data_IF_473530547085
#
_entry.id   IF_473530547085
#
_cell.length_a   1.000
_cell.length_b   1.000
_cell.length_c   1.000
_cell.angle_alpha   90.00
_cell.angle_beta   90.00
_cell.angle_gamma   90.00
#
_symmetry.space_group_name_H-M   'P 1'
#
loop_
_entity.id
_entity.type
_entity.pdbx_description
1 polymer ?
#
# COMPACT_ATOMS: atom_id res chain seq x y z
N UNK A 1 -13.09 -0.65 24.38
CA UNK A 1 -14.42 -1.22 23.55
C UNK A 1 -13.61 -2.75 23.52
N UNK A 2 -14.21 -3.49 23.52
CA UNK A 2 -13.49 -5.11 22.72
C UNK A 2 -13.11 -5.17 21.26
N UNK A 3 -12.07 -6.11 21.11
CA UNK A 3 -11.91 -6.53 20.03
C UNK A 3 -12.67 -6.55 18.66
N UNK A 4 -13.31 -7.58 19.46
CA UNK A 4 -14.84 -7.96 18.43
C UNK A 4 -16.14 -6.58 17.97
N UNK A 5 -16.36 -5.75 19.08
CA UNK A 5 -16.98 -4.23 18.75
C UNK A 5 -16.08 -3.64 17.04
N UNK A 6 -14.76 -3.48 17.53
CA UNK A 6 -13.81 -2.40 16.89
C UNK A 6 -13.57 -3.67 15.22
N UNK A 7 -13.55 -4.46 14.97
CA UNK A 7 -14.29 -5.50 13.91
C UNK A 7 -15.07 -5.08 13.55
N UNK A 8 -16.50 -5.33 14.24
CA UNK A 8 -18.27 -4.96 13.81
C UNK A 8 -18.02 -3.96 12.99
N UNK A 9 -17.79 -2.73 13.80
CA UNK A 9 -17.48 -1.18 13.24
C UNK A 9 -16.77 -1.23 11.47
N UNK A 10 -15.38 -1.51 11.58
CA UNK A 10 -14.83 -2.10 10.77
C UNK A 10 -15.50 -2.53 9.20
N UNK A 11 -16.25 -3.50 9.60
CA UNK A 11 -16.95 -4.33 8.56
C UNK A 11 -18.12 -3.40 8.29
N UNK A 12 -18.94 -2.78 9.14
CA UNK A 12 -19.98 -2.05 8.76
C UNK A 12 -19.50 -0.73 7.94
N UNK A 13 -18.29 0.00 8.14
CA UNK A 13 -17.72 0.97 7.54
C UNK A 13 -17.71 0.27 6.14
N UNK A 14 -16.90 -0.73 6.15
CA UNK A 14 -16.40 -1.31 4.64
C UNK A 14 -17.86 -1.96 3.45
N UNK A 15 -18.87 -2.62 4.63
CA UNK A 15 -19.49 -3.12 3.52
C UNK A 15 -21.15 -2.48 2.87
N UNK A 16 -20.39 -1.01 3.94
CA UNK A 16 -22.21 -0.64 3.80
C UNK A 16 -21.83 1.36 4.16
N UNK A 17 -21.45 1.82 5.25
CA UNK A 17 -20.78 3.08 4.55
C UNK A 17 -19.79 3.51 3.48
N UNK A 18 -18.64 2.84 3.40
CA UNK A 18 -17.66 3.34 1.98
C UNK A 18 -18.29 2.61 1.40
N UNK A 19 -19.43 1.69 0.98
CA UNK A 19 -19.81 2.01 -0.78
C UNK A 19 -20.77 2.57 -1.15
N UNK A 20 -21.77 3.04 -0.08
CA UNK A 20 -23.12 4.21 -0.21
C UNK A 20 -21.98 5.48 -0.75
N UNK A 21 -21.09 5.77 0.13
CA UNK A 21 -20.45 7.27 0.29
C UNK A 21 -19.42 7.00 -0.75
N UNK A 22 -19.06 6.44 -1.66
CA UNK A 22 -18.26 6.42 -2.76
C UNK A 22 -18.96 5.96 -3.94
N UNK A 23 -20.16 5.72 -4.28
CA UNK A 23 -21.91 5.18 -4.88
C UNK A 23 -22.00 7.04 -5.17
N UNK A 24 -22.18 7.76 -4.30
CA UNK A 24 -23.07 8.95 -3.69
C UNK A 24 -21.57 10.12 -4.50
N UNK A 25 -20.17 9.97 -4.38
CA UNK A 25 -19.32 10.55 -4.76
C UNK A 25 -18.79 10.02 -6.39
N UNK A 26 -19.18 9.17 -7.19
CA UNK A 26 -19.37 8.57 -8.57
C UNK A 26 -20.23 10.02 -8.87
N UNK A 27 -20.73 10.25 -8.81
CA UNK A 27 -21.89 11.40 -9.56
C UNK A 27 -21.46 12.42 -10.22
N UNK A 28 -19.87 12.69 -9.77
CA UNK A 28 -19.02 13.41 -10.92
C UNK A 28 -18.01 12.53 -11.56
N UNK A 29 -18.02 12.62 -12.48
CA UNK A 29 -16.65 11.90 -13.72
C UNK A 29 -15.44 11.92 -13.11
N UNK A 30 -15.10 10.81 -13.99
CA UNK A 30 -13.19 10.62 -13.36
C UNK A 30 -12.93 11.36 -14.58
N UNK A 31 -11.74 12.12 -13.55
CA UNK A 31 -10.62 12.99 -13.73
C UNK A 31 -9.83 12.70 -14.75
N UNK A 32 -9.47 12.96 -15.53
CA UNK A 32 -8.60 12.39 -16.76
C UNK A 32 -6.96 13.09 -16.08
N UNK A 33 -6.29 11.73 -16.38
CA UNK A 33 -4.80 12.65 -15.86
C UNK A 33 -4.47 12.60 -14.06
N UNK A 34 -6.07 12.43 -13.44
CA UNK A 34 -5.73 12.92 -11.90
C UNK A 34 -4.83 11.11 -11.85
N UNK A 35 -4.14 11.08 -10.82
CA UNK A 35 -3.23 10.45 -9.96
C UNK A 35 -3.19 10.60 -9.07
N UNK A 36 -3.69 9.82 -7.84
CA UNK A 36 -3.52 9.63 -6.19
C UNK A 36 -2.84 8.27 -5.75
N UNK A 37 -1.42 9.08 -5.14
CA UNK A 37 -1.17 8.55 -4.32
C UNK A 37 -1.65 8.17 -2.80
N UNK A 38 -1.61 6.56 -2.10
CA UNK A 38 -2.20 7.18 -0.26
C UNK A 38 -1.65 5.79 0.06
N UNK A 39 -1.66 5.83 1.38
CA UNK A 39 -1.30 5.28 2.14
C UNK A 39 -1.46 5.64 3.56
N UNK A 40 -2.23 4.81 4.20
CA UNK A 40 -2.55 4.86 5.82
C UNK A 40 -1.77 4.71 7.06
N UNK A 41 -0.17 4.79 6.55
CA UNK A 41 1.40 3.94 7.40
C UNK A 41 2.14 5.24 7.26
N UNK A 42 1.84 6.11 6.39
CA UNK A 42 2.78 7.02 6.30
C UNK A 42 2.15 8.43 5.95
N UNK A 43 2.74 9.27 6.82
CA UNK A 43 2.58 10.72 6.80
C UNK A 43 3.22 11.37 5.38
N UNK A 44 3.95 11.11 4.63
CA UNK A 44 4.38 11.46 3.11
C UNK A 44 4.78 10.36 2.31
N UNK A 45 5.02 10.52 1.42
CA UNK A 45 5.43 9.59 0.23
C UNK A 45 6.82 9.21 0.77
N UNK A 46 6.34 7.57 0.65
CA UNK A 46 7.88 6.64 1.37
C UNK A 46 8.53 6.22 0.06
N UNK A 47 9.80 5.93 0.52
CA UNK A 47 11.37 6.05 -0.65
C UNK A 47 10.81 5.17 -1.91
N UNK A 48 9.66 3.97 -1.14
CA UNK A 48 9.22 2.84 -2.31
C UNK A 48 8.92 3.26 -3.39
N UNK A 49 7.93 4.56 -3.32
CA UNK A 49 7.16 5.62 -3.76
C UNK A 49 7.86 6.53 -4.76
N UNK A 50 8.91 7.12 -4.41
CA UNK A 50 9.11 8.43 -4.64
C UNK A 50 9.65 8.40 -5.88
N UNK A 51 10.30 7.27 -6.10
CA UNK A 51 10.66 7.90 -7.79
C UNK A 51 9.91 7.87 -8.91
N UNK A 52 8.48 6.92 -8.64
CA UNK A 52 7.80 6.89 -9.27
C UNK A 52 6.80 8.26 -9.75
N UNK A 53 6.62 8.54 -7.89
CA UNK A 53 5.71 10.05 -8.21
C UNK A 53 6.39 11.41 -9.01
N UNK A 54 8.26 11.13 -8.21
CA UNK A 54 8.61 12.24 -8.79
C UNK A 54 8.26 12.03 -10.78
N UNK A 55 8.71 11.01 -10.87
CA UNK A 55 8.54 10.70 -12.58
C UNK A 55 7.11 11.39 -13.04
N UNK A 56 5.92 10.85 -12.55
CA UNK A 56 4.92 11.06 -12.82
C UNK A 56 4.44 12.78 -13.02
N UNK A 57 4.81 13.51 -11.29
CA UNK A 57 5.08 15.10 -11.60
C UNK A 57 5.25 15.74 -12.58
N UNK A 58 6.38 14.48 -13.22
CA UNK A 58 7.45 15.70 -14.65
C UNK A 58 6.32 15.58 -16.09
N UNK A 59 5.18 15.36 -15.74
CA UNK A 59 4.45 13.89 -16.52
C UNK A 59 3.23 15.02 -17.01
N UNK A 60 3.19 16.06 -18.26
CA UNK A 60 2.74 16.39 -18.67
C UNK A 60 0.91 16.19 -19.05
N UNK A 61 0.10 17.17 -18.68
CA UNK A 61 -1.79 16.34 -18.39
C UNK A 61 -1.56 15.28 -16.92
N UNK A 62 -0.87 14.85 -16.41
CA UNK A 62 -0.81 14.12 -15.04
C UNK A 62 -1.32 15.55 -13.87
N UNK A 63 -1.95 14.84 -13.18
CA UNK A 63 -1.78 15.71 -11.43
C UNK A 63 -1.82 14.94 -10.23
N UNK A 64 -0.80 14.74 -10.28
CA UNK A 64 -0.97 14.49 -8.94
C UNK A 64 -1.03 14.47 -7.66
N UNK A 65 -1.72 14.08 -6.53
CA UNK A 65 -2.21 14.47 -5.32
C UNK A 65 -1.73 12.97 -4.71
N UNK A 66 -0.96 13.88 -3.00
CA UNK A 66 -0.98 12.68 -1.57
C UNK A 66 -1.80 12.77 -1.33
N UNK A 67 -2.24 11.49 -0.60
CA UNK A 67 -2.90 11.41 0.43
C UNK A 67 -2.34 10.12 1.69
N UNK A 68 -1.42 10.93 2.23
CA UNK A 68 -0.58 10.08 3.15
C UNK A 68 -1.14 10.37 4.37
N UNK A 69 -1.12 9.32 5.55
CA UNK A 69 -1.79 10.00 6.89
C UNK A 69 -1.05 8.21 7.48
N UNK A 70 -1.27 8.53 8.70
CA UNK A 70 -1.03 7.70 9.72
C UNK A 70 -2.29 7.53 10.80
N UNK A 71 -3.42 6.38 10.43
CA UNK A 71 -4.15 5.92 10.93
C UNK A 71 -4.39 5.74 12.35
N UNK A 72 -3.45 4.93 12.67
CA UNK A 72 -2.64 4.79 14.13
C UNK A 72 -2.16 5.95 14.99
N UNK A 73 -2.22 6.83 14.02
CA UNK A 73 -1.85 8.30 15.64
C UNK A 73 -3.16 8.84 15.56
N UNK A 74 -4.05 8.45 14.51
CA UNK A 74 -5.23 9.66 14.75
C UNK A 74 -6.41 8.77 15.60
N UNK A 75 -7.37 10.29 15.77
CA UNK A 75 -8.25 9.09 16.45
C UNK A 75 -9.60 8.41 15.61
N UNK A 76 -10.35 8.10 16.10
CA UNK A 76 -11.15 7.20 15.11
C UNK A 76 -12.40 8.13 14.13
N UNK A 77 -12.71 9.23 14.78
CA UNK A 77 -13.52 10.26 14.07
C UNK A 77 -12.16 10.87 13.19
N UNK A 78 -11.12 11.16 13.48
CA UNK A 78 -10.34 11.80 12.46
C UNK A 78 -9.83 10.95 10.68
N UNK A 79 -9.67 9.88 11.80
CA UNK A 79 -9.59 8.71 10.71
C UNK A 79 -10.63 8.53 9.62
N UNK A 80 -11.79 8.20 10.18
CA UNK A 80 -12.91 8.10 9.87
C UNK A 80 -13.19 9.45 8.87
N UNK A 81 -12.95 10.75 8.81
CA UNK A 81 -12.97 11.67 8.11
C UNK A 81 -11.54 11.70 7.12
N UNK A 82 -10.92 11.38 7.49
CA UNK A 82 -9.89 10.86 6.29
C UNK A 82 -9.96 9.60 5.35
N UNK A 83 -10.70 8.48 5.72
CA UNK A 83 -10.68 7.33 4.74
C UNK A 83 -11.96 8.16 3.46
N UNK A 84 -13.27 8.88 4.61
CA UNK A 84 -14.22 9.58 3.44
C UNK A 84 -13.79 10.72 2.66
N UNK A 85 -12.56 11.38 3.03
CA UNK A 85 -12.19 12.62 2.16
C UNK A 85 -11.27 11.57 1.10
N UNK A 86 -10.59 10.58 1.74
CA UNK A 86 -10.10 9.43 0.18
C UNK A 86 -10.48 9.16 -0.39
N UNK A 87 -12.53 8.75 -0.20
CA UNK A 87 -13.30 7.82 -1.20
C UNK A 87 -13.98 8.89 -2.33
N UNK A 88 -12.98 10.08 -1.97
CA UNK A 88 -13.88 11.19 -2.28
C UNK A 88 -13.06 11.65 -3.71
N UNK A 89 -11.46 11.39 -3.36
CA UNK A 89 -10.78 11.48 -4.39
C UNK A 89 -10.48 10.07 -5.21
N UNK A 90 -10.71 8.80 -4.48
CA UNK A 90 -10.91 7.75 -5.39
C UNK A 90 -12.01 7.65 -6.54
N UNK A 91 -12.96 8.15 -6.03
CA UNK A 91 -14.39 8.21 -7.28
C UNK A 91 -13.85 8.87 -8.32
N UNK A 92 -13.29 9.80 -8.23
CA UNK A 92 -12.78 10.79 -9.66
C UNK A 92 -11.03 10.71 -10.11
N UNK A 93 -10.31 9.57 -9.05
CA UNK A 93 -9.04 9.27 -9.92
C UNK A 93 -9.51 8.68 -11.51
N UNK A 94 -8.28 9.08 -11.73
CA UNK A 94 -7.80 7.59 -13.09
C UNK A 94 -7.19 6.51 -12.60
N UNK A 95 -6.02 7.20 -11.68
CA UNK A 95 -5.18 5.91 -11.18
C UNK A 95 -5.09 6.48 -9.66
N UNK A 96 -5.06 4.89 -8.98
CA UNK A 96 -4.92 4.88 -7.85
C UNK A 96 -3.59 4.15 -7.41
N UNK A 97 -2.72 4.69 -6.54
CA UNK A 97 -1.64 3.79 -6.44
C UNK A 97 -1.29 3.55 -5.05
N UNK A 98 -0.71 2.72 -4.99
CA UNK A 98 -0.99 1.98 -3.46
C UNK A 98 0.82 1.41 -3.17
N UNK A 99 1.28 1.04 -1.97
CA UNK A 99 2.43 0.19 -1.48
C UNK A 99 1.49 -1.00 -0.34
N UNK A 100 0.35 -0.73 -0.08
CA UNK A 100 0.02 -1.44 1.20
C UNK A 100 -1.32 -1.84 1.00
N UNK A 101 -1.87 -2.93 1.47
CA UNK A 101 -3.71 -2.95 1.54
C UNK A 101 -4.10 -2.03 1.79
N UNK A 102 -5.02 -1.06 1.27
CA UNK A 102 -5.80 0.26 2.06
C UNK A 102 -7.68 -0.11 1.75
N UNK A 103 -7.63 -0.18 3.22
CA UNK A 103 -9.44 -0.44 3.41
C UNK A 103 -10.70 -0.04 2.33
N UNK A 104 -10.31 1.39 2.09
CA UNK A 104 -11.15 1.93 1.25
C UNK A 104 -11.53 1.69 -0.08
N UNK A 105 -9.74 1.27 -0.54
CA UNK A 105 -10.13 0.86 -2.03
C UNK A 105 -10.33 -0.53 -2.32
N UNK A 106 -10.60 -1.40 -0.86
CA UNK A 106 -11.15 -3.13 -1.01
C UNK A 106 -13.12 -2.77 -0.97
N UNK A 107 -13.57 -1.58 0.04
CA UNK A 107 -14.75 -1.18 0.11
C UNK A 107 -15.80 -1.32 -0.48
N UNK A 108 -15.48 -0.96 -2.13
CA UNK A 108 -16.50 -0.80 -2.85
C UNK A 108 -16.11 -1.30 -4.43
N UNK A 109 -17.43 -1.17 -5.27
CA UNK A 109 -16.64 -1.58 -6.59
C UNK A 109 -16.45 -0.39 -7.25
N UNK A 110 -14.92 -1.00 -7.63
CA UNK A 110 -14.32 0.17 -8.94
C UNK A 110 -15.41 0.94 -9.80
N UNK A 111 -15.35 1.82 -9.93
CA UNK A 111 -15.87 2.29 -11.31
C UNK A 111 -15.16 1.88 -12.79
N UNK A 112 -15.82 2.10 -13.82
CA UNK A 112 -15.17 1.97 -15.07
C UNK A 112 -14.48 2.93 -14.84
N UNK A 113 -12.70 3.50 -15.47
CA UNK A 113 -12.19 4.42 -15.42
C UNK A 113 -10.97 4.79 -14.89
N UNK A 114 -11.39 4.14 -13.69
CA UNK A 114 -10.19 4.02 -12.32
C UNK A 114 -9.22 2.78 -12.65
N UNK A 115 -8.15 3.13 -12.32
CA UNK A 115 -6.88 2.47 -12.62
C UNK A 115 -6.50 2.13 -10.86
N UNK A 116 -6.34 0.97 -10.71
CA UNK A 116 -5.47 0.59 -8.80
C UNK A 116 -4.13 -0.16 -9.02
N UNK A 117 -2.91 0.50 -9.14
CA UNK A 117 -2.17 -0.25 -9.14
C UNK A 117 -1.72 -0.41 -7.65
N UNK A 118 -1.30 -1.54 -7.47
CA UNK A 118 -0.56 -1.74 -5.97
C UNK A 118 1.11 -2.40 -6.17
N UNK A 119 1.84 -1.54 -6.03
CA UNK A 119 3.41 -1.61 -5.74
C UNK A 119 4.01 -2.73 -4.81
N UNK A 120 3.30 -2.63 -3.78
CA UNK A 120 3.83 -3.66 -1.62
C UNK A 120 5.28 -2.88 -1.81
N UNK A 121 5.30 -3.68 -0.45
CA UNK A 121 6.21 -3.07 -0.11
C UNK A 121 7.47 -4.26 0.39
N UNK A 122 7.31 -5.31 -0.29
CA UNK A 122 8.41 -6.60 -0.10
C UNK A 122 8.93 -7.00 -1.27
N UNK A 123 10.03 -6.73 -1.39
CA UNK A 123 10.75 -7.56 -2.91
C UNK A 123 10.62 -8.59 -3.22
N UNK A 124 10.11 -9.71 -2.58
CA UNK A 124 10.32 -11.12 -2.64
C UNK A 124 8.96 -11.73 -1.83
N UNK A 125 8.87 -13.31 -2.03
CA UNK A 125 8.38 -14.56 -1.73
C UNK A 125 8.66 -14.97 -0.32
N UNK A 126 9.63 -13.91 0.69
CA UNK A 126 9.64 -14.91 1.40
C UNK A 126 9.05 -15.70 2.49
N UNK A 127 8.24 -15.04 2.66
CA UNK A 127 6.87 -15.30 4.09
C UNK A 127 5.64 -14.93 3.38
N UNK A 128 4.89 -16.49 3.81
CA UNK A 128 3.52 -16.51 3.32
C UNK A 128 2.85 -14.75 4.17
N UNK A 129 1.70 -14.38 3.24
CA UNK A 129 0.82 -13.21 3.77
C UNK A 129 -0.79 -13.33 2.90
N UNK A 130 -1.76 -12.54 3.23
CA UNK A 130 -2.61 -12.59 3.17
C UNK A 130 -3.41 -13.81 3.18
N UNK A 131 -4.21 -13.84 2.48
CA UNK A 131 -5.11 -15.55 2.36
C UNK A 131 -4.32 -16.72 2.64
N UNK A 132 -2.87 -16.78 2.30
CA UNK A 132 -1.94 -18.07 2.32
C UNK A 132 -1.31 -18.05 3.70
N UNK A 133 -1.54 -16.85 4.66
CA UNK A 133 -1.15 -17.20 5.83
C UNK A 133 -2.37 -17.02 6.64
N UNK A 134 -2.30 -18.22 8.53
CA UNK A 134 -3.08 -18.29 8.88
C UNK A 134 -3.74 -16.84 9.81
N UNK A 135 -3.09 -16.19 10.05
CA UNK A 135 -3.62 -14.88 10.81
C UNK A 135 -3.56 -13.75 10.22
N UNK A 136 -2.95 -13.40 9.10
CA UNK A 136 -3.28 -12.19 8.83
C UNK A 136 -4.71 -12.02 8.08
N UNK A 137 -5.42 -12.30 8.01
CA UNK A 137 -6.77 -11.92 7.63
C UNK A 137 -7.54 -12.71 8.35
N UNK A 138 -8.89 -12.24 9.48
CA UNK A 138 -9.50 -12.93 9.84
C UNK A 138 -10.37 -13.99 9.42
N UNK A 139 -10.29 -15.88 9.79
CA UNK A 139 -11.11 -16.25 9.09
C UNK A 139 -12.95 -16.13 8.85
N UNK A 140 -13.35 -14.94 9.87
CA UNK A 140 -14.41 -14.47 10.05
C UNK A 140 -14.99 -13.50 8.61
N UNK A 141 -13.69 -13.23 8.06
CA UNK A 141 -14.03 -11.77 7.61
C UNK A 141 -14.86 -12.12 6.28
N UNK A 142 -15.61 -11.57 5.49
CA UNK A 142 -15.75 -11.88 4.30
C UNK A 142 -15.79 -10.62 3.48
N UNK A 143 -15.36 -11.44 2.15
CA UNK A 143 -14.83 -10.24 0.85
C UNK A 143 -13.66 -11.09 0.52
N UNK A 144 -13.01 -9.76 -0.14
CA UNK A 144 -11.53 -9.54 -0.72
C UNK A 144 -11.19 -8.09 -0.01
N UNK A 145 -10.00 -8.65 0.91
CA UNK A 145 -8.82 -7.52 1.13
C UNK A 145 -8.03 -6.58 0.08
N UNK A 146 -8.08 -7.36 -1.14
CA UNK A 146 -7.30 -6.82 -1.96
C UNK A 146 -7.83 -6.69 -3.13
N UNK A 147 -8.94 -6.73 -3.25
CA UNK A 147 -9.85 -6.38 -4.44
C UNK A 147 -9.89 -4.84 -4.95
N UNK A 148 -10.39 -4.96 -6.16
CA UNK A 148 -10.04 -4.25 -6.99
C UNK A 148 -8.53 -3.37 -7.63
N UNK A 149 -7.79 -4.23 -7.43
CA UNK A 149 -6.35 -4.13 -7.70
C UNK A 149 -6.28 -4.75 -9.56
N UNK A 150 -5.67 -3.47 -10.06
CA UNK A 150 -5.86 -4.15 -11.97
C UNK A 150 -4.46 -4.19 -11.78
N UNK A 151 -3.43 -3.63 -11.46
CA UNK A 151 -2.24 -4.01 -11.38
C UNK A 151 -1.06 -4.34 -10.19
N UNK A 152 -0.88 -5.23 -9.86
CA UNK A 152 0.23 -5.95 -8.83
C UNK A 152 1.54 -5.72 -8.97
N UNK A 153 2.74 -5.34 -8.61
CA UNK A 153 4.31 -5.55 -9.28
C UNK A 153 4.71 -6.60 -8.21
N UNK A 154 5.49 -7.40 -9.04
CA UNK A 154 6.80 -8.21 -8.00
C UNK A 154 7.75 -7.91 -8.60
N UNK A 155 8.81 -8.33 -8.08
CA UNK A 155 10.36 -8.20 -8.55
C UNK A 155 10.39 -9.77 -9.60
N UNK A 156 9.35 -10.34 -9.40
CA UNK A 156 10.55 -11.30 -10.68
C UNK A 156 8.91 -12.37 -11.16
N UNK A 157 9.51 -13.03 -12.24
CA UNK A 157 8.27 -14.34 -12.65
C UNK A 157 7.70 -15.14 -11.53
N UNK A 158 9.28 -14.87 -10.69
CA UNK A 158 9.01 -16.36 -9.85
C UNK A 158 7.80 -15.78 -8.81
N UNK A 159 7.31 -14.93 -8.14
CA UNK A 159 6.77 -14.60 -7.72
C UNK A 159 5.58 -14.41 -7.81
N UNK A 160 5.06 -14.62 -8.72
CA UNK A 160 3.25 -13.97 -9.72
C UNK A 160 2.63 -14.87 -9.03
N UNK A 161 2.68 -16.74 -8.90
CA UNK A 161 1.72 -17.30 -8.12
C UNK A 161 1.70 -17.17 -6.92
N UNK A 162 2.85 -16.73 -6.17
CA UNK A 162 2.48 -16.49 -4.63
C UNK A 162 1.44 -15.28 -4.55
N UNK A 163 1.55 -14.31 -5.10
CA UNK A 163 0.88 -13.10 -5.03
C UNK A 163 -0.16 -13.59 -5.56
N UNK A 164 -0.31 -13.97 -6.61
CA UNK A 164 -2.17 -14.76 -7.49
C UNK A 164 -2.52 -15.46 -6.50
N UNK A 165 -2.20 -15.94 -5.22
CA UNK A 165 -2.83 -16.60 -4.45
C UNK A 165 -2.95 -16.15 -3.36
N UNK A 166 -2.04 -15.06 -2.79
CA UNK A 166 -2.34 -14.42 -1.50
C UNK A 166 -3.32 -13.78 -1.62
N UNK A 167 -2.97 -13.08 -2.67
CA UNK A 167 -4.34 -11.55 -2.75
C UNK A 167 -5.29 -12.23 -3.22
N UNK A 168 -5.80 -13.40 -3.58
CA UNK A 168 -6.78 -14.43 -4.76
C UNK A 168 -6.99 -13.40 -6.10
N UNK A 169 -6.23 -13.10 -6.58
CA UNK A 169 -6.22 -12.79 -7.70
C UNK A 169 -7.11 -13.50 -8.65
N UNK A 170 -8.29 -12.71 -9.19
CA UNK A 170 -9.00 -13.30 -10.03
C UNK A 170 -8.00 -13.75 -11.85
N UNK A 171 -7.43 -12.84 -11.70
CA UNK A 171 -7.08 -12.58 -13.30
C UNK A 171 -5.16 -12.77 -12.85
N UNK A 172 -4.28 -13.50 -13.03
CA UNK A 172 -3.13 -14.29 -13.52
C UNK A 172 -2.42 -12.66 -14.21
N UNK A 173 -3.17 -12.41 -15.21
CA UNK A 173 -2.25 -11.50 -15.81
C UNK A 173 -1.97 -9.96 -14.68
N UNK A 174 -3.25 -9.69 -13.57
CA UNK A 174 -3.15 -8.85 -12.54
C UNK A 174 -1.59 -8.82 -12.65
N UNK A 175 -1.19 -9.75 -11.92
CA UNK A 175 0.19 -9.97 -11.43
C UNK A 175 1.70 -9.66 -12.51
N UNK A 176 2.14 -8.58 -12.00
CA UNK A 176 2.92 -8.03 -13.24
C UNK A 176 4.80 -8.07 -12.69
N UNK A 177 5.18 -9.12 -13.25
CA UNK A 177 7.14 -9.10 -12.91
C UNK A 177 8.06 -7.79 -13.46
N UNK A 178 7.16 -6.68 -12.85
CA UNK A 178 7.76 -5.20 -13.33
C UNK A 178 9.14 -4.72 -12.63
N UNK A 179 9.42 -5.51 -11.54
CA UNK A 179 10.08 -4.90 -10.02
C UNK A 179 10.17 -4.63 -9.20
N UNK A 180 10.39 -4.27 -7.91
CA UNK A 180 10.16 -3.61 -7.10
C UNK A 180 10.33 -2.07 -6.89
N UNK A 181 9.76 -1.08 -6.74
CA UNK A 181 10.03 0.31 -6.79
C UNK A 181 10.93 0.24 -5.25
N UNK A 182 10.73 -0.41 -4.21
CA UNK A 182 11.15 -0.53 -2.95
C UNK A 182 12.68 -0.95 -2.82
N UNK A 183 13.29 -1.05 -3.89
CA UNK A 183 14.89 -1.75 -4.16
C UNK A 183 15.55 -1.02 -5.23
N UNK A 184 14.58 0.00 -5.82
CA UNK A 184 15.20 1.09 -6.24
C UNK A 184 16.61 2.13 -6.02
N UNK A 185 15.92 2.58 -4.37
CA UNK A 185 17.40 3.31 -4.46
C UNK A 185 18.73 2.73 -3.59
N UNK A 186 18.28 1.41 -4.21
CA UNK A 186 19.74 0.56 -3.81
C UNK A 186 20.51 0.94 -5.10
N UNK A 187 20.27 1.40 -6.25
CA UNK A 187 20.82 1.86 -7.14
C UNK A 187 20.88 3.12 -7.95
N UNK A 188 20.73 3.89 -6.90
CA UNK A 188 21.20 5.54 -7.02
C UNK A 188 21.92 5.70 -6.28
N UNK A 189 23.34 6.09 -6.94
CA UNK A 189 24.34 6.39 -5.82
C UNK A 189 24.09 7.96 -5.42
N UNK A 190 23.48 9.27 -5.55
CA UNK A 190 23.62 9.74 -4.75
C UNK A 190 22.28 9.88 -3.57
N UNK A 191 21.49 8.67 -3.64
CA UNK A 191 20.70 8.34 -2.61
C UNK A 191 21.66 7.75 -1.87
N UNK A 192 22.35 6.85 -2.20
CA UNK A 192 23.48 5.66 -1.09
C UNK A 192 24.60 7.12 -0.62
N UNK A 193 25.38 7.42 -1.83
CA UNK A 193 26.18 8.45 -0.25
C UNK A 193 25.29 9.60 0.67
N UNK A 194 24.25 9.85 0.62
CA UNK A 194 23.31 10.36 1.51
C UNK A 194 23.20 9.60 2.59
N UNK A 195 22.61 8.38 1.87
CA UNK A 195 22.37 7.17 3.26
C UNK A 195 23.83 6.94 4.09
N UNK A 196 25.05 6.99 3.56
CA UNK A 196 26.41 6.69 4.06
C UNK A 196 26.49 8.10 4.82
N UNK A 197 26.46 9.15 4.54
CA UNK A 197 26.71 10.71 5.41
C UNK A 197 26.10 10.55 6.64
N UNK A 198 24.27 10.09 6.03
CA UNK A 198 23.70 9.99 7.53
C UNK A 198 24.07 9.20 8.94
N UNK A 199 24.43 7.73 8.08
CA UNK A 199 24.76 6.83 8.44
C UNK A 199 26.31 6.86 9.53
N UNK A 200 27.08 7.92 9.07
CA UNK A 200 28.16 8.61 9.19
C UNK A 200 27.74 9.80 10.86
N UNK A 201 27.49 10.21 10.33
CA UNK A 201 26.58 11.34 10.98
C UNK A 201 25.86 10.86 12.59
N UNK A 202 25.47 9.45 12.51
CA UNK A 202 24.77 9.04 13.54
C UNK A 202 25.52 8.16 14.59
N UNK A 203 26.21 7.39 13.69
CA UNK A 203 27.40 6.06 14.22
C UNK A 203 28.65 6.39 14.25
N UNK A 204 29.23 7.33 13.72
CA UNK A 204 30.29 7.66 13.39
C UNK A 204 31.81 6.72 12.32
N UNK A 205 32.73 7.47 11.82
CA UNK A 205 33.08 7.07 10.93
C UNK A 205 33.20 5.68 11.09
N UNK A 206 33.38 4.99 9.83
CA UNK A 206 33.70 3.30 9.85
C UNK A 206 34.85 3.20 10.16
N UNK A 207 36.03 4.24 9.70
CA UNK A 207 37.32 4.14 10.30
C UNK A 207 37.96 2.16 10.21
N UNK A 208 37.53 1.92 9.03
CA UNK A 208 37.97 0.48 9.21
C UNK A 208 37.77 -0.55 9.70
N UNK A 209 36.57 -0.31 10.82
CA UNK A 209 35.89 -1.28 11.42
C UNK A 209 34.74 -2.05 10.33
N UNK A 210 34.73 -3.36 11.23
CA UNK A 210 33.87 -3.80 10.22
C UNK A 210 31.65 -3.68 10.56
N UNK A 211 31.25 -3.17 9.91
CA UNK A 211 30.06 -3.19 10.64
C UNK A 211 29.33 -3.82 10.12
N UNK A 212 28.62 -4.56 11.60
CA UNK A 212 27.36 -5.63 11.56
C UNK A 212 26.41 -5.02 12.03
N UNK A 213 25.02 -5.69 11.44
CA UNK A 213 23.56 -4.83 11.41
C UNK A 213 22.83 -6.05 11.45
N UNK A 214 22.71 -6.21 12.94
CA UNK A 214 21.37 -7.30 14.07
C UNK A 214 19.83 -6.90 13.66
N UNK A 215 19.86 -7.13 12.48
CA UNK A 215 17.87 -6.71 12.20
C UNK A 215 17.03 -8.11 12.48
N UNK A 216 16.37 -8.58 13.53
CA UNK A 216 15.93 -9.68 13.56
C UNK A 216 14.20 -8.99 13.00
N UNK A 217 13.57 -10.38 12.56
CA UNK A 217 12.25 -10.27 12.10
C UNK A 217 11.84 -10.03 13.33
N UNK A 218 10.59 -8.90 12.93
CA UNK A 218 9.88 -8.44 14.45
C UNK A 218 8.84 -10.01 14.24
N UNK A 219 8.89 -10.17 15.63
CA UNK A 219 8.03 -11.61 16.57
C UNK A 219 6.38 -10.96 16.78
N UNK A 220 5.68 -10.65 16.33
CA UNK A 220 4.51 -10.51 16.84
C UNK A 220 3.65 -11.82 17.79
N UNK A 221 2.60 -11.46 17.97
CA UNK A 221 1.53 -12.87 18.91
C UNK A 221 1.49 -13.97 18.32
N UNK A 222 1.47 -13.49 17.00
CA UNK A 222 1.85 -14.51 16.27
C UNK A 222 3.25 -15.93 15.90
N UNK A 223 3.07 -16.85 16.74
CA UNK A 223 4.34 -17.64 17.02
C UNK A 223 4.82 -18.17 15.64
N UNK A 224 5.71 -17.50 15.27
CA UNK A 224 6.63 -18.13 14.26
C UNK A 224 7.42 -18.95 14.90
N UNK A 225 7.05 -20.04 15.31
CA UNK A 225 8.34 -21.63 15.73
C UNK A 225 9.01 -21.37 14.65
N UNK A 226 10.17 -21.21 14.98
CA UNK A 226 11.08 -21.76 14.17
C UNK A 226 11.76 -22.84 14.93
#
# INVERSE_FOLDING_TARGET
>A
MGFYIKQIIKMIAQHVLFPIYYFICCRKPVTRGLVVFADEHKTACPPSMQRLHDALLLQEGLTVVDDFFDLQAMSAQAGMRRMLAFMKLYAQAEFVILQDNFLPVSSCHKRKGTTVIQLWHGCGAFKRFGYDAKDDIPQFYKGNVYKNYDLVTVSSPYCRPFFTSAMRMKHPKTVRAYGSSYTDCYFDEAYKAAMQEKFEQTYGAKNGRTVIVWAPTFRGLSLIHI
#
